data_IF_787898386709
#
_entry.id   IF_787898386709
#
_cell.length_a   1.000
_cell.length_b   1.000
_cell.length_c   1.000
_cell.angle_alpha   90.00
_cell.angle_beta   90.00
_cell.angle_gamma   90.00
#
_symmetry.space_group_name_H-M   'P 1'
#
loop_
_entity.id
_entity.type
_entity.pdbx_description
1 polymer ?
#
# COMPACT_ATOMS: atom_id res chain seq x y z
N UNK A 1 106.51 38.90 48.40
CA UNK A 1 106.96 38.37 47.33
C UNK A 1 105.81 37.10 47.06
N UNK A 2 104.75 37.17 46.88
CA UNK A 2 104.42 36.64 45.26
C UNK A 2 103.96 35.59 45.60
N UNK A 3 102.43 35.03 45.18
CA UNK A 3 101.42 35.16 43.97
C UNK A 3 100.19 34.05 43.86
N UNK A 4 99.02 34.50 44.01
CA UNK A 4 98.02 34.22 43.28
C UNK A 4 97.96 32.39 42.43
N UNK A 5 97.05 31.77 42.93
CA UNK A 5 95.96 31.18 41.81
C UNK A 5 95.18 30.21 42.26
N UNK A 6 93.66 31.03 41.90
CA UNK A 6 92.61 30.20 41.89
C UNK A 6 92.71 29.21 40.97
N UNK A 7 91.78 28.11 41.05
CA UNK A 7 91.24 27.46 39.55
C UNK A 7 89.89 26.25 40.34
N UNK A 8 88.99 26.76 39.48
CA UNK A 8 87.86 25.71 38.89
C UNK A 8 87.17 25.11 39.87
N UNK A 9 86.15 25.57 40.36
CA UNK A 9 84.84 24.06 40.43
C UNK A 9 84.69 23.09 38.95
N UNK A 10 84.47 22.32 39.19
CA UNK A 10 84.26 20.92 38.49
C UNK A 10 82.86 20.25 38.56
N UNK A 11 81.89 20.84 37.96
CA UNK A 11 81.04 20.55 38.00
C UNK A 11 80.63 19.01 36.78
N UNK A 12 80.64 17.85 37.40
CA UNK A 12 80.49 16.95 37.01
C UNK A 12 79.23 16.13 37.45
N UNK A 13 78.13 16.36 37.40
CA UNK A 13 77.20 15.45 38.10
C UNK A 13 75.67 15.41 37.25
N UNK A 14 75.46 16.56 36.60
CA UNK A 14 74.42 17.36 36.41
C UNK A 14 73.64 16.54 34.77
N UNK A 15 74.37 16.26 33.96
CA UNK A 15 74.08 15.51 32.40
C UNK A 15 73.01 14.46 32.30
N UNK A 16 73.74 13.63 33.41
CA UNK A 16 73.16 11.97 33.25
C UNK A 16 71.71 12.20 33.74
N UNK A 17 71.16 12.94 34.92
CA UNK A 17 69.95 12.62 35.78
C UNK A 17 68.34 14.05 34.44
N UNK A 18 69.69 14.74 33.76
CA UNK A 18 68.90 15.42 32.63
C UNK A 18 68.16 14.68 31.43
N UNK A 19 69.49 13.91 31.26
CA UNK A 19 68.58 12.83 30.29
C UNK A 19 67.62 11.84 30.68
N UNK A 20 67.83 11.42 31.80
CA UNK A 20 66.84 10.67 32.41
C UNK A 20 65.48 10.91 32.48
N UNK A 21 65.38 11.90 32.93
CA UNK A 21 64.28 13.11 33.05
C UNK A 21 63.76 13.26 31.79
N UNK A 22 64.49 13.45 30.98
CA UNK A 22 63.55 13.95 29.15
C UNK A 22 62.97 12.85 28.42
N UNK A 23 63.74 11.32 28.70
CA UNK A 23 63.96 10.01 28.55
C UNK A 23 61.97 9.63 29.21
N UNK A 24 61.88 9.70 30.08
CA UNK A 24 61.12 9.44 31.13
C UNK A 24 59.93 10.17 30.60
N UNK A 25 60.11 11.91 30.05
CA UNK A 25 58.28 12.79 30.12
C UNK A 25 58.50 12.00 28.50
N UNK A 26 58.94 11.68 27.52
CA UNK A 26 59.36 10.98 26.10
C UNK A 26 58.11 9.85 25.81
N UNK A 27 58.89 8.99 27.34
CA UNK A 27 58.11 7.26 27.50
C UNK A 27 56.17 7.55 27.58
N UNK A 28 56.11 8.57 28.66
CA UNK A 28 55.17 8.77 29.03
C UNK A 28 54.22 9.51 27.83
N UNK A 29 54.69 10.66 27.01
CA UNK A 29 54.31 11.09 25.82
C UNK A 29 53.73 10.14 24.69
N UNK A 30 55.04 9.11 24.75
CA UNK A 30 54.57 8.18 23.84
C UNK A 30 53.61 6.57 24.44
N UNK A 31 53.70 6.59 25.24
CA UNK A 31 52.41 5.93 26.23
C UNK A 31 51.16 6.54 25.90
N UNK A 32 51.16 7.75 26.35
CA UNK A 32 49.49 8.53 26.20
C UNK A 32 49.60 8.73 24.73
N UNK A 33 49.95 9.09 23.82
CA UNK A 33 49.91 9.00 22.47
C UNK A 33 49.44 7.70 22.14
N UNK A 34 49.97 6.36 21.90
CA UNK A 34 49.51 5.19 21.90
C UNK A 34 47.98 4.80 23.13
N UNK A 35 47.37 5.15 24.11
CA UNK A 35 46.66 5.37 24.57
C UNK A 35 45.33 6.27 23.91
N UNK A 36 45.84 7.40 23.23
CA UNK A 36 45.11 8.30 22.81
C UNK A 36 44.44 7.46 21.35
N UNK A 37 45.88 6.85 20.63
CA UNK A 37 45.21 6.66 19.36
C UNK A 37 44.23 5.37 19.51
N UNK A 38 44.97 4.30 20.35
CA UNK A 38 43.96 3.24 20.61
C UNK A 38 42.69 3.79 20.98
N UNK A 39 42.39 4.79 22.18
CA UNK A 39 40.85 5.33 21.66
C UNK A 39 40.16 5.80 20.79
N UNK A 40 40.71 6.16 20.12
CA UNK A 40 40.07 6.92 18.87
C UNK A 40 39.84 6.12 18.02
N UNK A 41 40.43 4.66 18.18
CA UNK A 41 40.51 3.76 17.03
C UNK A 41 38.98 3.08 17.17
N UNK A 42 39.05 2.25 18.90
CA UNK A 42 37.89 2.00 19.32
C UNK A 42 36.74 2.47 18.86
N UNK A 43 36.82 4.26 19.59
CA UNK A 43 35.47 4.93 19.58
C UNK A 43 35.42 5.25 18.11
N UNK A 44 36.12 5.31 17.10
CA UNK A 44 36.18 4.83 15.74
C UNK A 44 35.40 4.11 15.16
N UNK A 45 35.48 2.89 15.25
CA UNK A 45 34.90 1.59 15.63
C UNK A 45 33.53 1.20 15.77
N UNK A 46 33.81 1.74 17.06
CA UNK A 46 32.07 1.75 18.02
C UNK A 46 31.54 2.76 17.02
N UNK A 47 31.57 3.81 16.71
CA UNK A 47 30.55 4.71 16.14
C UNK A 47 30.11 4.42 14.46
N UNK A 48 31.62 3.73 14.33
CA UNK A 48 31.25 3.58 12.59
C UNK A 48 30.04 1.88 12.48
N UNK A 49 30.17 1.05 13.22
CA UNK A 49 29.58 0.27 13.85
C UNK A 49 28.08 0.47 14.05
N UNK A 50 27.91 1.94 15.08
CA UNK A 50 26.32 1.49 15.07
C UNK A 50 26.00 2.45 13.84
N UNK A 51 26.95 3.00 13.63
CA UNK A 51 26.17 3.71 11.83
C UNK A 51 26.21 3.32 11.19
N UNK A 52 26.58 1.83 10.80
CA UNK A 52 26.73 0.55 9.73
C UNK A 52 25.12 0.46 10.11
N UNK A 53 25.07 -0.31 11.77
CA UNK A 53 24.00 -1.04 12.04
C UNK A 53 22.47 0.11 11.65
N UNK A 54 22.40 1.19 12.02
CA UNK A 54 21.44 1.96 11.42
C UNK A 54 21.05 2.08 10.08
N UNK A 55 21.85 2.19 9.12
CA UNK A 55 21.63 2.30 8.18
C UNK A 55 21.34 1.28 7.85
N UNK A 56 21.55 -0.19 8.16
CA UNK A 56 21.00 -1.60 7.69
C UNK A 56 19.73 -1.91 8.38
N UNK A 57 19.30 -1.00 9.46
CA UNK A 57 18.02 -0.54 9.72
C UNK A 57 17.07 -0.01 8.96
N UNK A 58 17.52 1.24 8.86
CA UNK A 58 17.02 2.57 8.01
C UNK A 58 16.54 1.34 6.72
N UNK A 59 17.46 0.60 5.64
CA UNK A 59 17.38 -0.07 4.55
C UNK A 59 16.07 -1.02 4.90
N UNK A 60 15.99 -1.55 6.16
CA UNK A 60 14.95 -2.72 6.42
C UNK A 60 13.60 -2.62 6.29
N UNK A 61 13.90 -1.34 7.20
CA UNK A 61 12.89 -0.87 7.59
C UNK A 61 11.73 0.20 5.75
N UNK A 62 12.59 0.66 5.07
CA UNK A 62 12.46 1.07 4.19
C UNK A 62 12.07 -0.23 3.17
N UNK A 63 12.85 -1.24 2.91
CA UNK A 63 12.47 -2.31 2.23
C UNK A 63 11.14 -2.94 2.70
N UNK A 64 10.75 -3.46 3.82
CA UNK A 64 9.56 -3.70 4.59
C UNK A 64 8.10 -3.05 4.00
N UNK A 65 8.78 -1.36 4.26
CA UNK A 65 7.46 -0.46 3.60
C UNK A 65 7.60 -0.97 2.42
N UNK A 66 8.04 -1.08 1.46
CA UNK A 66 8.10 -0.98 0.15
C UNK A 66 7.53 -2.34 -0.45
N UNK A 67 7.66 -3.44 0.10
CA UNK A 67 6.85 -4.71 -0.44
C UNK A 67 5.32 -5.08 0.58
N UNK A 68 5.53 -4.19 1.61
CA UNK A 68 3.96 -4.35 2.31
C UNK A 68 3.43 -3.12 1.69
N UNK A 69 3.09 -1.84 0.73
CA UNK A 69 2.61 -0.88 0.59
C UNK A 69 2.51 -0.95 -1.14
N UNK A 70 3.54 -1.86 -1.67
CA UNK A 70 3.26 -1.89 -2.97
C UNK A 70 2.42 -3.22 -3.52
N UNK A 71 1.57 -2.87 -3.91
CA UNK A 71 0.80 -4.26 -4.60
C UNK A 71 1.34 -4.38 -5.93
N UNK A 72 1.53 -5.51 -6.33
CA UNK A 72 1.87 -6.10 -7.83
C UNK A 72 1.22 -4.96 -9.13
N UNK A 73 2.22 -4.67 -10.25
CA UNK A 73 2.08 -3.56 -10.83
C UNK A 73 1.26 -4.25 -12.23
N UNK A 74 1.00 -4.97 -12.38
CA UNK A 74 1.07 -6.25 -13.15
C UNK A 74 0.56 -7.57 -13.71
N UNK A 75 -0.58 -7.83 -13.63
CA UNK A 75 -0.87 -9.40 -14.27
C UNK A 75 -1.34 -9.55 -15.56
N UNK A 76 -0.74 -10.82 -16.08
CA UNK A 76 -1.68 -11.70 -17.28
C UNK A 76 -1.80 -12.63 -16.89
N UNK A 77 -2.77 -12.91 -17.85
CA UNK A 77 -3.55 -14.60 -17.89
C UNK A 77 -3.90 -14.53 -19.33
N UNK A 78 -3.47 -15.91 -20.02
CA UNK A 78 -4.29 -16.71 -21.02
C UNK A 78 -5.90 -16.57 -20.70
N UNK A 79 -6.44 -16.53 -21.94
CA UNK A 79 -8.00 -16.44 -21.99
C UNK A 79 -8.27 -18.07 -23.39
N UNK A 80 -8.87 -18.78 -22.61
CA UNK A 80 -9.62 -19.76 -23.06
C UNK A 80 -11.02 -19.69 -23.92
N UNK A 81 -11.32 -19.91 -24.56
CA UNK A 81 -12.50 -19.33 -25.23
C UNK A 81 -12.96 -20.92 -24.77
N UNK A 82 -14.70 -21.22 -24.75
CA UNK A 82 -15.16 -22.48 -25.23
C UNK A 82 -16.25 -21.94 -25.41
N UNK A 83 -16.89 -22.92 -26.37
CA UNK A 83 -18.81 -22.80 -27.13
C UNK A 83 -19.44 -23.06 -26.38
N UNK A 84 -20.35 -22.98 -25.69
CA UNK A 84 -21.69 -23.91 -25.10
C UNK A 84 -22.33 -24.74 -26.46
N UNK A 85 -22.35 -25.66 -26.13
CA UNK A 85 -23.01 -27.00 -26.93
C UNK A 85 -24.24 -27.39 -26.36
N UNK A 86 -25.28 -27.07 -25.67
CA UNK A 86 -26.27 -27.12 -24.81
C UNK A 86 -27.39 -26.45 -25.79
N UNK A 87 -27.21 -26.42 -27.08
CA UNK A 87 -28.42 -25.80 -27.30
C UNK A 87 -29.49 -26.99 -28.31
N UNK A 88 -30.74 -26.12 -28.30
CA UNK A 88 -31.58 -27.18 -28.77
C UNK A 88 -32.06 -27.10 -30.28
N UNK A 89 -31.14 -26.62 -31.08
CA UNK A 89 -31.12 -26.83 -32.72
C UNK A 89 -30.07 -27.05 -32.88
N UNK A 90 -30.23 -28.33 -34.03
CA UNK A 90 -29.09 -28.75 -34.43
C UNK A 90 -28.28 -27.94 -35.80
N UNK A 91 -29.00 -27.24 -36.22
CA UNK A 91 -28.38 -26.49 -37.54
C UNK A 91 -27.06 -25.56 -37.23
N UNK A 92 -26.77 -25.28 -36.51
CA UNK A 92 -25.51 -24.94 -35.71
C UNK A 92 -24.60 -25.48 -35.28
N UNK A 93 -23.31 -25.91 -36.03
CA UNK A 93 -22.23 -26.42 -35.35
C UNK A 93 -21.98 -25.71 -33.83
N UNK A 94 -22.31 -24.11 -34.10
CA UNK A 94 -21.85 -23.47 -32.58
C UNK A 94 -22.85 -22.50 -32.57
N UNK A 95 -23.92 -22.80 -31.76
CA UNK A 95 -24.97 -22.23 -31.62
C UNK A 95 -24.70 -21.06 -30.12
N UNK A 96 -23.93 -21.01 -29.59
CA UNK A 96 -23.89 -19.68 -28.44
C UNK A 96 -22.37 -19.06 -29.06
N UNK A 97 -22.33 -17.60 -28.27
CA UNK A 97 -20.95 -17.09 -28.12
C UNK A 97 -20.15 -17.68 -27.94
N UNK A 98 -18.30 -17.36 -27.80
CA UNK A 98 -17.77 -17.85 -27.20
C UNK A 98 -17.19 -17.08 -26.28
N UNK A 99 -17.04 -18.08 -24.84
CA UNK A 99 -17.23 -17.45 -23.51
C UNK A 99 -15.80 -18.08 -22.89
N UNK A 100 -15.26 -17.09 -22.56
CA UNK A 100 -14.18 -17.81 -21.02
C UNK A 100 -14.42 -17.58 -19.98
N UNK A 101 -13.93 -18.74 -18.64
CA UNK A 101 -13.59 -18.14 -17.18
C UNK A 101 -12.35 -17.73 -17.31
N UNK A 102 -12.06 -17.08 -16.11
CA UNK A 102 -10.82 -16.90 -16.14
C UNK A 102 -10.58 -16.54 -14.82
N UNK A 103 -9.81 -17.58 -13.69
CA UNK A 103 -9.82 -17.07 -12.79
C UNK A 103 -9.00 -16.24 -11.99
N UNK A 104 -9.35 -14.99 -11.34
CA UNK A 104 -8.53 -13.43 -10.84
C UNK A 104 -7.88 -14.22 -9.34
N UNK A 105 -7.78 -15.24 -8.72
CA UNK A 105 -7.39 -15.97 -7.93
C UNK A 105 -5.64 -16.59 -8.00
N UNK A 106 -5.20 -16.44 -7.44
CA UNK A 106 -3.91 -17.70 -7.39
C UNK A 106 -3.48 -17.92 -6.53
N UNK A 107 -3.31 -19.52 -6.36
CA UNK A 107 -2.93 -20.20 -5.27
C UNK A 107 -3.85 -20.11 -3.87
N UNK A 108 -5.27 -19.72 -3.97
CA UNK A 108 -6.28 -19.77 -3.13
C UNK A 108 -6.43 -17.88 -2.71
N UNK A 109 -5.23 -17.01 -3.37
CA UNK A 109 -4.97 -15.90 -2.66
C UNK A 109 -5.53 -14.88 -4.14
N UNK A 110 -5.96 -13.92 -3.84
CA UNK A 110 -6.69 -12.76 -4.70
C UNK A 110 -5.46 -11.98 -5.51
N UNK A 111 -5.76 -11.66 -6.59
CA UNK A 111 -4.37 -11.06 -8.07
C UNK A 111 -4.27 -9.80 -7.45
N UNK A 112 -5.58 -9.29 -7.56
CA UNK A 112 -6.11 -7.79 -7.03
C UNK A 112 -6.25 -7.77 -5.46
N UNK A 113 -5.42 -6.24 -5.84
CA UNK A 113 -5.21 -5.78 -3.94
C UNK A 113 -6.42 -4.90 -4.04
N UNK A 114 -7.19 -5.05 -2.50
CA UNK A 114 -8.20 -3.96 -2.20
C UNK A 114 -8.26 -2.77 -2.14
N UNK A 115 -8.98 -1.64 -2.76
CA UNK A 115 -8.61 -0.59 -3.05
C UNK A 115 -7.59 0.23 -3.92
N UNK A 116 -6.99 -0.43 -4.80
CA UNK A 116 -6.35 -0.34 -5.60
C UNK A 116 -6.99 -0.01 -6.96
N UNK A 117 -7.05 0.85 -7.80
CA UNK A 117 -7.42 0.90 -9.15
C UNK A 117 -6.64 0.16 -10.01
N UNK A 118 -7.00 -0.62 -11.26
CA UNK A 118 -6.39 -1.53 -12.33
C UNK A 118 -7.54 -1.20 -13.32
N UNK A 119 -6.57 -1.12 -14.67
CA UNK A 119 -7.11 -0.98 -15.80
C UNK A 119 -7.06 -2.33 -16.37
N UNK A 120 -8.08 -2.67 -16.74
CA UNK A 120 -8.37 -4.27 -17.19
C UNK A 120 -8.52 -4.21 -18.79
N UNK A 121 -7.36 -4.57 -19.86
CA UNK A 121 -7.63 -4.74 -20.76
C UNK A 121 -7.62 -6.56 -21.69
N UNK A 122 -8.32 -6.59 -22.60
CA UNK A 122 -8.04 -7.42 -23.18
C UNK A 122 -7.55 -7.84 -24.55
N UNK A 123 -6.17 -8.64 -24.59
CA UNK A 123 -5.90 -8.59 -26.16
C UNK A 123 -6.07 -9.93 -26.76
N UNK A 124 -6.47 -9.76 -27.99
CA UNK A 124 -6.93 -10.30 -29.08
C UNK A 124 -6.01 -10.92 -30.14
N UNK A 125 -5.37 -11.85 -30.34
CA UNK A 125 -5.10 -12.09 -31.47
C UNK A 125 -5.90 -12.72 -32.45
N UNK A 126 -5.58 -11.80 -33.50
CA UNK A 126 -6.90 -12.68 -34.73
C UNK A 126 -6.23 -12.35 -36.10
N UNK A 127 -6.18 -13.03 -36.87
CA UNK A 127 -5.85 -13.69 -38.66
C UNK A 127 -6.78 -12.85 -39.15
N UNK A 128 -6.36 -12.05 -40.00
CA UNK A 128 -6.39 -11.01 -41.13
C UNK A 128 -6.91 -12.06 -42.30
N UNK A 129 -8.18 -12.52 -41.81
CA UNK A 129 -9.34 -13.50 -42.40
C UNK A 129 -10.62 -13.03 -43.27
N UNK A 130 -11.04 -13.27 -44.53
CA UNK A 130 -12.27 -12.32 -45.16
C UNK A 130 -13.32 -12.93 -43.99
N UNK A 131 -13.58 -13.71 -43.80
CA UNK A 131 -14.81 -13.90 -41.85
C UNK A 131 -14.29 -12.71 -40.88
N UNK A 132 -13.23 -12.50 -40.15
CA UNK A 132 -13.31 -11.47 -39.89
C UNK A 132 -12.83 -9.60 -39.87
N UNK A 133 -12.68 -9.86 -40.99
CA UNK A 133 -12.68 -8.68 -41.92
C UNK A 133 -14.40 -8.46 -42.17
N UNK A 134 -15.24 -9.44 -42.91
CA UNK A 134 -16.82 -8.88 -42.86
C UNK A 134 -17.48 -8.74 -41.24
N UNK A 135 -16.59 -9.30 -40.33
CA UNK A 135 -17.44 -9.40 -39.02
C UNK A 135 -17.89 -7.96 -38.80
N UNK A 136 -17.01 -6.64 -39.39
CA UNK A 136 -17.12 -5.92 -38.73
C UNK A 136 -16.71 -5.00 -37.52
N UNK A 137 -17.70 -4.72 -36.86
CA UNK A 137 -17.68 -4.58 -35.18
C UNK A 137 -18.28 -4.84 -34.24
N UNK A 138 -17.56 -5.76 -33.36
CA UNK A 138 -18.14 -7.07 -32.65
C UNK A 138 -18.25 -6.37 -31.03
N UNK A 139 -18.95 -6.81 -30.46
CA UNK A 139 -18.82 -6.99 -29.01
C UNK A 139 -18.22 -7.72 -28.04
N UNK A 140 -17.94 -7.13 -26.80
CA UNK A 140 -16.77 -7.94 -25.88
C UNK A 140 -17.70 -7.56 -24.47
N UNK A 141 -18.08 -8.50 -24.38
CA UNK A 141 -18.74 -8.35 -22.44
C UNK A 141 -17.64 -9.24 -21.54
N UNK A 142 -17.16 -8.35 -20.38
CA UNK A 142 -16.36 -8.93 -19.18
C UNK A 142 -17.68 -8.75 -18.42
N UNK A 143 -17.44 -9.89 -17.25
CA UNK A 143 -18.30 -9.65 -16.13
C UNK A 143 -17.22 -10.47 -14.88
N UNK A 144 -17.43 -9.90 -13.69
CA UNK A 144 -16.79 -10.14 -12.52
C UNK A 144 -17.90 -10.74 -11.66
N UNK A 145 -17.41 -12.08 -11.40
CA UNK A 145 -18.53 -12.31 -10.13
C UNK A 145 -17.62 -13.17 -8.79
N UNK A 146 -17.97 -12.45 -7.60
CA UNK A 146 -17.43 -13.09 -5.98
C UNK A 146 -17.41 -14.66 -6.14
N UNK A 147 -16.81 -14.78 -4.88
CA UNK A 147 -16.82 -16.19 -4.73
C UNK A 147 -18.19 -17.17 -4.57
N UNK A 148 -19.48 -16.42 -4.22
CA UNK A 148 -20.52 -16.91 -4.22
C UNK A 148 -21.26 -16.78 -5.07
N UNK A 149 -20.94 -16.67 -6.58
CA UNK A 149 -21.90 -16.47 -7.56
C UNK A 149 -22.37 -15.20 -8.17
N UNK A 150 -22.55 -14.07 -7.39
CA UNK A 150 -23.16 -12.89 -7.57
C UNK A 150 -21.86 -12.21 -8.22
N UNK A 151 -22.80 -11.41 -9.16
CA UNK A 151 -22.10 -10.51 -10.33
C UNK A 151 -21.47 -9.15 -9.52
N UNK A 152 -20.25 -8.75 -9.63
CA UNK A 152 -19.77 -7.65 -9.02
C UNK A 152 -19.66 -6.36 -9.94
N UNK A 153 -19.33 -6.71 -10.88
CA UNK A 153 -19.18 -5.63 -11.96
C UNK A 153 -19.22 -6.55 -13.42
N UNK A 154 -19.76 -5.73 -14.43
CA UNK A 154 -19.71 -5.53 -16.08
C UNK A 154 -19.39 -4.41 -16.44
N UNK A 155 -18.66 -4.93 -17.68
CA UNK A 155 -18.31 -3.52 -18.83
C UNK A 155 -19.07 -4.68 -20.18
N UNK A 156 -18.89 -3.72 -21.30
CA UNK A 156 -19.70 -4.28 -22.46
C UNK A 156 -18.58 -3.27 -23.64
N UNK A 157 -17.57 -3.20 -24.18
CA UNK A 157 -17.16 -2.99 -25.21
C UNK A 157 -16.80 -3.34 -26.49
N UNK A 158 -16.97 -2.46 -27.16
CA UNK A 158 -16.63 -3.03 -29.08
C UNK A 158 -15.49 -3.36 -29.24
N UNK A 159 -15.01 -4.30 -30.17
CA UNK A 159 -13.76 -4.24 -31.04
C UNK A 159 -13.81 -3.89 -31.99
N UNK A 160 -13.08 -3.68 -32.95
CA UNK A 160 -12.86 -3.37 -34.32
C UNK A 160 -11.72 -3.94 -34.88
N UNK A 161 -11.44 -4.87 -35.95
CA UNK A 161 -10.27 -5.27 -36.74
C UNK A 161 -9.50 -3.97 -37.10
N UNK A 162 -8.80 -3.13 -37.70
CA UNK A 162 -8.11 -2.42 -38.79
C UNK A 162 -8.39 -2.65 -39.98
N UNK A 163 -9.16 -2.03 -40.55
CA UNK A 163 -9.35 -1.39 -42.04
C UNK A 163 -8.21 -1.35 -42.10
N UNK A 164 -7.62 -2.22 -43.73
CA UNK A 164 -7.00 -1.95 -44.92
C UNK A 164 -7.60 -2.47 -46.03
N UNK A 165 -7.26 -1.66 -47.03
CA UNK A 165 -7.67 -1.81 -48.56
C UNK A 165 -7.02 -2.97 -48.77
N UNK A 166 -7.99 -3.63 -50.29
CA UNK A 166 -7.12 -4.35 -50.64
C UNK A 166 -5.78 -4.43 -51.56
N UNK A 167 -6.01 -3.16 -52.10
CA UNK A 167 -4.76 -2.73 -52.44
C UNK A 167 -3.45 -2.86 -51.55
N UNK A 168 -3.38 -1.90 -50.07
CA UNK A 168 -2.82 -2.11 -49.47
C UNK A 168 -2.28 -3.30 -49.16
N UNK A 169 -3.00 -4.18 -48.93
CA UNK A 169 -3.22 -5.59 -48.19
C UNK A 169 -1.90 -6.25 -49.76
N UNK A 170 -2.22 -6.47 -50.35
CA UNK A 170 -1.41 -7.04 -51.35
C UNK A 170 -0.25 -6.89 -51.74
N UNK A 171 -0.05 -5.16 -51.55
CA UNK A 171 1.16 -4.99 -51.88
C UNK A 171 1.89 -4.70 -50.58
N UNK A 172 1.54 -5.05 -49.66
CA UNK A 172 1.96 -5.51 -48.28
C UNK A 172 2.47 -6.92 -48.12
N UNK A 173 1.57 -7.74 -48.64
CA UNK A 173 2.06 -8.95 -49.25
C UNK A 173 3.09 -9.52 -49.80
N UNK A 174 3.02 -8.77 -51.06
CA UNK A 174 4.08 -8.56 -51.92
C UNK A 174 5.97 -7.87 -51.31
N UNK A 175 5.30 -7.10 -50.43
CA UNK A 175 6.57 -6.47 -49.75
C UNK A 175 7.31 -7.64 -48.80
N UNK A 176 6.41 -7.76 -47.91
CA UNK A 176 7.33 -8.88 -46.87
C UNK A 176 6.80 -10.48 -47.24
N UNK A 177 6.50 -10.34 -48.77
CA UNK A 177 6.77 -11.95 -49.53
C UNK A 177 7.68 -12.86 -48.74
N UNK A 178 8.84 -12.90 -48.79
CA UNK A 178 10.08 -13.42 -48.12
C UNK A 178 9.68 -13.51 -46.82
N UNK A 179 9.60 -12.80 -46.01
CA UNK A 179 9.06 -13.16 -44.39
C UNK A 179 8.49 -14.46 -44.28
N UNK A 180 7.18 -13.72 -45.12
CA UNK A 180 5.95 -14.55 -45.11
C UNK A 180 6.41 -16.65 -45.08
N UNK A 181 6.82 -16.49 -46.36
CA UNK A 181 7.57 -17.65 -46.79
C UNK A 181 8.49 -18.06 -45.94
N UNK A 182 9.09 -17.39 -45.54
CA UNK A 182 10.54 -18.11 -44.36
C UNK A 182 9.71 -18.82 -42.83
N UNK A 183 8.41 -18.03 -42.73
CA UNK A 183 7.91 -17.95 -41.41
C UNK A 183 8.20 -17.33 -40.67
N UNK A 184 8.89 -15.74 -41.00
CA UNK A 184 9.57 -15.23 -40.09
C UNK A 184 8.69 -14.39 -39.48
N UNK A 185 7.09 -13.65 -40.47
CA UNK A 185 6.40 -13.08 -40.38
C UNK A 185 5.12 -13.70 -40.52
N UNK A 186 3.97 -13.32 -39.62
CA UNK A 186 2.45 -13.83 -40.08
C UNK A 186 2.02 -12.94 -40.43
N UNK A 187 0.61 -13.72 -40.69
CA UNK A 187 -0.79 -12.57 -41.25
C UNK A 187 -1.76 -12.61 -39.71
N UNK A 188 -1.04 -11.75 -39.06
CA UNK A 188 -2.24 -11.67 -37.95
C UNK A 188 -2.22 -10.16 -37.54
N UNK A 189 -3.04 -9.93 -36.49
CA UNK A 189 -3.28 -8.63 -35.91
C UNK A 189 -4.14 -8.73 -34.55
N UNK A 190 -3.49 -7.81 -33.75
CA UNK A 190 -3.36 -7.83 -32.23
C UNK A 190 -4.53 -6.84 -32.17
N UNK A 191 -5.49 -7.06 -31.32
CA UNK A 191 -6.53 -5.51 -31.12
C UNK A 191 -6.13 -5.72 -29.29
N UNK A 192 -6.30 -4.83 -28.92
CA UNK A 192 -6.36 -4.40 -27.36
C UNK A 192 -7.58 -3.58 -27.23
N UNK A 193 -8.49 -4.19 -26.50
CA UNK A 193 -9.78 -3.28 -26.11
C UNK A 193 -10.01 -3.25 -24.24
N UNK A 194 -9.94 -1.98 -23.85
CA UNK A 194 -10.33 -1.77 -22.46
C UNK A 194 -11.21 -1.76 -22.20
N UNK A 195 -11.52 -3.08 -21.25
CA UNK A 195 -12.43 -3.27 -20.74
C UNK A 195 -13.62 -2.81 -19.35
N UNK A 196 -12.18 -2.32 -18.56
CA UNK A 196 -12.80 -1.65 -17.36
C UNK A 196 -11.35 -0.34 -17.30
N UNK A 197 -11.87 0.82 -16.98
CA UNK A 197 -10.30 1.68 -17.38
C UNK A 197 -9.91 1.63 -15.83
N UNK A 198 -11.01 1.82 -14.66
CA UNK A 198 -10.87 2.31 -12.95
C UNK A 198 -11.34 0.98 -11.94
N UNK A 199 -11.12 -0.35 -12.21
CA UNK A 199 -11.63 -1.29 -11.53
C UNK A 199 -11.03 -1.20 -10.21
N UNK A 200 -12.25 -1.05 -9.26
CA UNK A 200 -11.38 -1.49 -7.87
C UNK A 200 -12.14 -2.84 -6.92
N UNK A 201 -11.58 -3.25 -6.51
CA UNK A 201 -11.94 -4.84 -5.94
C UNK A 201 -12.43 -4.22 -4.63
N UNK A 202 -13.46 -4.58 -4.20
CA UNK A 202 -14.43 -4.66 -2.70
C UNK A 202 -13.93 -5.60 -1.81
N UNK A 203 -13.48 -5.18 -0.87
CA UNK A 203 -12.71 -6.04 0.42
C UNK A 203 -14.12 -7.15 1.06
N UNK A 204 -15.25 -6.39 0.78
CA UNK A 204 -16.72 -7.30 1.57
C UNK A 204 -17.32 -8.04 0.22
N UNK A 205 -16.79 -8.32 -1.09
CA UNK A 205 -17.40 -8.89 -2.36
C UNK A 205 -16.43 -9.10 -3.23
N UNK A 206 -14.87 -9.74 -3.24
CA UNK A 206 -13.90 -9.88 -3.43
C UNK A 206 -13.97 -10.89 -5.03
N UNK A 207 -13.90 -10.27 -6.31
CA UNK A 207 -13.80 -10.89 -7.25
C UNK A 207 -12.90 -12.04 -7.44
N UNK A 208 -13.35 -13.37 -7.58
CA UNK A 208 -12.72 -14.56 -7.76
C UNK A 208 -12.80 -14.57 -9.30
N UNK A 209 -13.67 -14.68 -10.36
CA UNK A 209 -13.38 -14.92 -11.54
C UNK A 209 -14.32 -13.59 -12.02
N UNK A 210 -13.51 -13.90 -13.34
CA UNK A 210 -14.04 -13.04 -14.72
C UNK A 210 -14.12 -13.97 -15.79
N UNK A 211 -15.13 -13.63 -16.37
CA UNK A 211 -15.75 -14.40 -17.09
C UNK A 211 -16.74 -13.27 -18.44
N UNK A 212 -15.28 -13.66 -19.82
CA UNK A 212 -15.63 -13.00 -20.97
C UNK A 212 -16.28 -13.58 -22.36
N UNK A 213 -17.38 -12.58 -22.75
CA UNK A 213 -17.96 -13.24 -23.68
C UNK A 213 -18.10 -12.45 -25.29
N UNK A 214 -17.79 -13.01 -25.86
CA UNK A 214 -17.37 -12.02 -27.41
C UNK A 214 -18.50 -12.46 -27.81
N UNK A 215 -19.26 -11.46 -28.21
CA UNK A 215 -20.69 -11.56 -28.83
C UNK A 215 -20.38 -11.61 -30.59
N UNK A 216 -20.53 -12.74 -31.13
CA UNK A 216 -19.98 -13.04 -32.81
C UNK A 216 -19.68 -14.51 -32.58
N UNK A 217 -20.78 -15.19 -33.26
CA UNK A 217 -20.40 -16.23 -33.88
C UNK A 217 -19.30 -17.11 -34.78
N UNK A 218 -19.32 -15.91 -35.34
CA UNK A 218 -18.15 -16.05 -37.14
C UNK A 218 -16.47 -15.23 -36.52
N UNK A 219 -16.39 -14.95 -35.82
CA UNK A 219 -15.18 -14.39 -35.16
C UNK A 219 -14.14 -15.25 -35.09
N UNK A 220 -12.98 -15.46 -35.88
CA UNK A 220 -11.89 -16.11 -35.86
C UNK A 220 -10.59 -15.87 -34.84
N UNK A 221 -10.17 -16.69 -33.76
CA UNK A 221 -9.46 -15.85 -32.65
C UNK A 221 -7.87 -16.99 -32.63
N UNK A 222 -7.23 -16.52 -32.85
CA UNK A 222 -5.94 -17.48 -32.18
C UNK A 222 -5.70 -17.93 -30.30
N UNK A 223 -5.27 -16.36 -30.08
CA UNK A 223 -4.89 -16.32 -29.12
C UNK A 223 -5.25 -14.90 -28.22
N UNK A 224 -5.98 -15.39 -26.58
CA UNK A 224 -6.34 -14.04 -25.77
C UNK A 224 -5.75 -13.99 -24.96
N UNK A 225 -5.01 -12.55 -24.23
CA UNK A 225 -4.86 -12.34 -22.95
C UNK A 225 -5.23 -11.52 -22.10
N UNK A 226 -5.79 -11.83 -21.17
CA UNK A 226 -6.70 -10.76 -19.95
C UNK A 226 -5.43 -9.54 -19.25
N UNK A 227 -4.93 -8.47 -19.91
CA UNK A 227 -3.80 -7.85 -18.87
C UNK A 227 -4.57 -7.26 -17.82
N UNK A 228 -4.20 -6.97 -16.52
CA UNK A 228 -4.42 -6.22 -15.36
C UNK A 228 -3.61 -4.83 -15.32
N UNK A 229 -3.91 -4.19 -15.37
CA UNK A 229 -2.25 -3.18 -14.79
C UNK A 229 -2.74 -2.00 -13.54
N UNK A 230 -2.33 -1.93 -12.70
CA UNK A 230 -2.70 -1.01 -11.36
C UNK A 230 -2.59 0.23 -12.16
N UNK A 231 -3.29 0.87 -11.84
CA UNK A 231 -3.03 2.36 -11.96
C UNK A 231 -2.74 3.22 -10.98
N UNK A 232 -1.69 3.45 -10.46
CA UNK A 232 -0.97 3.70 -9.29
C UNK A 232 -1.17 5.52 -9.15
N UNK A 233 -1.23 6.32 -8.32
CA UNK A 233 -1.52 7.70 -7.65
C UNK A 233 -0.98 7.80 -6.56
N UNK A 234 -0.58 9.21 -6.42
CA UNK A 234 -0.06 9.89 -5.30
C UNK A 234 1.51 9.08 -4.86
N UNK A 235 1.65 8.37 -3.51
CA UNK A 235 3.40 8.01 -3.33
C UNK A 235 3.59 6.70 -4.14
N UNK A 236 2.34 5.78 -4.13
CA UNK A 236 2.94 4.57 -5.22
C UNK A 236 2.95 4.87 -6.35
N UNK A 237 2.52 6.01 -7.35
CA UNK A 237 3.15 6.11 -8.87
C UNK A 237 4.75 6.88 -8.46
N UNK A 238 5.16 7.72 -7.00
CA UNK A 238 6.77 8.01 -7.37
C UNK A 238 7.33 6.82 -7.24
N UNK A 239 6.63 5.93 -6.08
CA UNK A 239 7.76 4.74 -5.72
C UNK A 239 8.05 3.31 -7.12
N UNK A 240 7.11 3.73 -7.93
CA UNK A 240 7.08 2.70 -9.02
C UNK A 240 7.89 3.41 -10.30
N UNK A 241 7.88 4.58 -10.22
CA UNK A 241 7.83 5.60 -11.42
C UNK A 241 9.77 5.91 -11.48
N UNK A 242 9.64 6.01 -10.16
CA UNK A 242 11.25 6.42 -9.54
C UNK A 242 11.81 5.84 -8.24
N UNK A 243 12.22 4.38 -8.57
CA UNK A 243 13.05 3.22 -7.76
C UNK A 243 14.47 3.59 -6.43
N UNK A 244 14.61 3.88 -7.38
CA UNK A 244 16.35 4.99 -7.37
C UNK A 244 15.92 6.16 -6.45
N UNK A 245 15.51 7.14 -7.00
CA UNK A 245 14.90 8.15 -5.57
C UNK A 245 14.18 8.16 -4.83
N UNK A 246 13.15 7.62 -4.96
CA UNK A 246 12.45 7.09 -3.27
C UNK A 246 13.03 5.66 -2.82
N UNK A 247 14.20 5.46 -2.60
CA UNK A 247 15.30 4.55 -2.22
C UNK A 247 15.47 5.68 -1.58
N UNK A 248 16.59 6.43 -2.02
CA UNK A 248 17.17 7.37 -1.33
C UNK A 248 16.62 8.38 -0.26
N UNK A 249 15.94 8.65 -0.78
CA UNK A 249 15.23 9.90 0.11
C UNK A 249 14.58 9.12 1.26
N UNK A 250 13.67 7.68 1.10
CA UNK A 250 13.34 6.88 2.01
C UNK A 250 14.08 6.16 3.30
N UNK A 251 15.23 6.03 3.01
CA UNK A 251 16.43 5.29 3.59
C UNK A 251 17.43 6.71 4.34
N UNK A 252 17.39 7.86 3.45
CA UNK A 252 18.35 8.84 4.18
C UNK A 252 17.00 9.34 5.20
N UNK A 253 15.94 9.49 5.02
CA UNK A 253 14.85 10.23 5.67
C UNK A 253 14.56 9.03 7.29
N UNK A 254 14.70 7.49 7.31
CA UNK A 254 14.59 6.82 8.27
C UNK A 254 15.94 6.50 8.92
N UNK A 255 17.32 7.00 8.08
CA UNK A 255 18.47 7.21 8.87
C UNK A 255 18.80 8.29 9.70
N UNK A 256 18.28 9.55 9.19
CA UNK A 256 18.00 10.72 9.86
C UNK A 256 16.96 10.63 11.27
N UNK A 257 15.73 10.20 10.72
CA UNK A 257 15.10 9.83 12.05
C UNK A 257 15.88 8.59 13.32
N UNK A 258 15.79 7.44 12.83
CA UNK A 258 16.59 6.79 13.99
C UNK A 258 18.13 7.35 14.27
N UNK A 259 18.58 8.29 13.44
CA UNK A 259 19.63 8.70 14.65
C UNK A 259 19.57 9.93 15.45
N UNK A 260 18.30 10.83 14.91
CA UNK A 260 17.83 11.68 16.05
C UNK A 260 17.33 10.63 17.54
N UNK A 261 16.87 9.92 16.99
CA UNK A 261 16.19 9.00 18.33
C UNK A 261 17.43 8.51 18.98
N UNK A 262 18.53 7.90 18.15
CA UNK A 262 19.57 7.59 18.93
C UNK A 262 20.30 8.54 20.15
N UNK A 263 20.57 9.63 19.24
CA UNK A 263 20.83 10.99 19.93
C UNK A 263 20.40 11.25 21.22
N UNK A 264 18.78 11.41 21.29
CA UNK A 264 17.72 11.83 22.24
C UNK A 264 18.17 10.42 23.18
N UNK A 265 18.55 8.94 23.10
CA UNK A 265 18.68 8.38 23.69
C UNK A 265 19.85 8.54 24.84
N UNK A 266 21.09 9.03 23.95
CA UNK A 266 22.23 8.88 24.20
C UNK A 266 22.36 10.19 25.10
N UNK A 267 21.45 10.95 25.10
CA UNK A 267 21.23 12.20 25.80
C UNK A 267 20.81 11.88 27.20
N UNK A 268 19.58 11.59 26.98
CA UNK A 268 19.05 10.98 28.13
C UNK A 268 19.91 10.07 29.17
N UNK A 269 20.44 9.52 28.99
CA UNK A 269 21.39 7.96 28.80
C UNK A 269 22.53 8.99 29.90
N UNK A 270 23.32 9.67 29.42
CA UNK A 270 23.93 10.71 30.28
C UNK A 270 23.63 11.79 31.12
N UNK A 271 22.40 12.26 30.41
CA UNK A 271 21.48 13.15 31.76
C UNK A 271 21.68 12.15 33.46
N UNK A 272 20.79 10.92 33.00
CA UNK A 272 20.75 9.95 34.12
C UNK A 272 22.15 9.00 34.75
N UNK A 273 23.01 9.02 34.10
CA UNK A 273 24.46 9.07 34.80
C UNK A 273 24.84 10.10 35.63
N UNK A 274 25.06 10.91 35.26
CA UNK A 274 25.41 12.49 36.04
C UNK A 274 24.70 13.00 37.37
N UNK A 275 23.27 12.15 37.70
CA UNK A 275 22.50 12.09 38.79
C UNK A 275 22.56 11.06 40.04
N UNK A 276 23.61 10.48 39.41
CA UNK A 276 24.08 9.35 40.81
C UNK A 276 25.24 9.78 41.07
N UNK A 277 24.97 10.81 42.10
CA UNK A 277 26.09 10.77 43.35
C UNK A 277 26.54 9.94 44.02
N UNK A 278 27.87 8.97 43.99
CA UNK A 278 27.99 8.06 44.39
C UNK A 278 28.14 8.03 45.85
N UNK A 279 27.16 7.17 46.46
CA UNK A 279 26.75 6.93 47.62
C UNK A 279 27.63 5.98 48.49
N UNK A 280 28.63 5.76 48.79
CA UNK A 280 29.85 4.83 49.70
C UNK A 280 31.36 5.06 50.18
N UNK A 281 30.99 5.43 51.60
CA UNK A 281 32.26 4.47 52.40
C UNK A 281 33.71 5.90 53.01
N UNK A 282 33.14 5.29 54.33
CA UNK A 282 34.11 5.25 55.30
C UNK A 282 33.53 5.00 56.71
N UNK A 283 33.75 3.97 56.90
CA UNK A 283 33.11 3.19 58.42
C UNK A 283 34.21 3.94 59.68
N UNK A 284 33.09 3.51 60.89
CA UNK A 284 33.60 3.67 61.95
C UNK A 284 34.62 4.48 62.68
N UNK A 285 33.76 4.72 64.00
CA UNK A 285 34.60 5.29 65.29
C UNK A 285 33.61 5.36 66.21
N UNK A 286 33.12 4.96 67.42
CA UNK A 286 32.82 4.57 68.70
C UNK A 286 32.58 6.08 69.41
N UNK A 287 31.18 6.67 69.65
CA UNK A 287 30.99 6.17 71.54
C UNK A 287 29.81 5.80 71.96
N UNK A 288 29.54 5.48 72.43
CA UNK A 288 28.44 4.41 73.38
C UNK A 288 28.39 5.41 74.46
N UNK A 289 26.55 5.11 74.92
CA UNK A 289 26.18 6.03 76.27
C UNK A 289 25.61 7.21 75.66
N UNK A 290 24.19 7.45 76.50
CA UNK A 290 23.12 6.83 76.91
C UNK A 290 22.38 7.38 77.40
N UNK A 291 21.04 7.13 77.60
CA UNK A 291 19.70 7.49 78.56
C UNK A 291 19.05 8.99 78.27
N UNK A 292 17.57 8.56 77.45
CA UNK A 292 16.50 8.67 78.39
C UNK A 292 15.36 9.57 77.78
N UNK A 293 14.11 8.21 77.52
CA UNK A 293 12.66 8.77 77.47
C UNK A 293 12.83 9.87 78.28
N UNK A 294 11.74 11.02 77.90
CA UNK A 294 10.85 11.91 78.46
C UNK A 294 9.60 12.69 77.64
N UNK A 295 8.24 12.21 77.38
CA UNK A 295 6.33 12.71 77.31
C UNK A 295 6.93 14.58 77.87
N UNK A 296 5.91 14.83 76.89
CA UNK A 296 4.76 15.50 77.83
C UNK A 296 4.44 16.18 76.11
N UNK A 297 3.01 16.04 76.46
CA UNK A 297 1.61 16.13 76.29
C UNK A 297 0.69 17.51 76.53
N UNK A 298 0.79 18.33 75.67
CA UNK A 298 -0.31 19.45 76.48
C UNK A 298 -0.50 19.97 74.96
N UNK A 299 -1.71 20.14 74.12
CA UNK A 299 -3.25 20.37 74.79
C UNK A 299 -4.00 21.58 74.67
N UNK A 300 -4.95 21.91 73.71
CA UNK A 300 -5.93 22.95 73.59
C UNK A 300 -6.63 22.92 72.27
N UNK A 301 -7.62 22.61 72.18
CA UNK A 301 -8.85 22.96 71.40
C UNK A 301 -8.86 23.30 69.91
N UNK A 302 -9.85 23.29 68.65
CA UNK A 302 -10.95 22.61 68.91
C UNK A 302 -11.43 23.05 67.18
N UNK A 303 -12.37 22.13 66.47
CA UNK A 303 -13.21 21.23 66.68
C UNK A 303 -14.19 20.58 65.53
N UNK A 304 -14.25 19.64 65.51
CA UNK A 304 -15.35 18.48 64.41
C UNK A 304 -15.69 18.87 63.49
N UNK A 305 -16.12 18.25 62.18
CA UNK A 305 -16.62 16.72 61.81
C UNK A 305 -18.37 16.76 61.97
N UNK A 306 -18.39 16.02 61.34
CA UNK A 306 -19.74 15.24 61.11
C UNK A 306 -21.24 15.45 60.41
N UNK A 307 -21.46 14.76 59.01
CA UNK A 307 -22.21 13.35 59.03
C UNK A 307 -23.44 13.71 59.34
N UNK A 308 -24.34 13.20 58.39
CA UNK A 308 -24.46 12.24 57.17
C UNK A 308 -25.99 12.13 56.64
N UNK A 309 -25.95 11.57 55.75
CA UNK A 309 -26.92 10.65 54.48
C UNK A 309 -27.82 9.76 55.44
N UNK A 310 -28.47 8.83 55.01
CA UNK A 310 -29.00 9.07 53.57
C UNK A 310 -30.81 8.28 54.21
N UNK A 311 -31.97 7.55 53.83
CA UNK A 311 -32.35 8.45 52.56
C UNK A 311 -34.40 7.99 52.54
N UNK A 312 -34.47 8.46 51.16
CA UNK A 312 -35.68 9.46 50.70
C UNK A 312 -36.77 8.28 50.64
N UNK A 313 -38.00 8.30 50.54
CA UNK A 313 -38.64 8.79 48.89
C UNK A 313 -40.04 9.86 48.52
N UNK A 314 -40.23 10.26 47.08
CA UNK A 314 -41.69 10.38 46.47
C UNK A 314 -41.94 11.90 46.11
N UNK A 315 -41.55 12.19 45.53
CA UNK A 315 -42.86 12.95 43.91
C UNK A 315 -43.25 14.08 44.10
N UNK A 316 -42.95 15.29 43.60
CA UNK A 316 -44.10 15.62 41.79
C UNK A 316 -43.17 16.68 41.04
N UNK A 317 -43.10 16.40 39.72
CA UNK A 317 -43.10 16.74 38.65
C UNK A 317 -44.46 17.77 38.13
N UNK A 318 -44.44 18.84 36.95
CA UNK A 318 -43.78 19.73 35.93
C UNK A 318 -44.30 20.63 35.86
N UNK A 319 -43.79 21.61 35.00
CA UNK A 319 -44.00 22.13 33.85
C UNK A 319 -42.90 23.36 32.88
N UNK A 320 -43.14 23.24 31.65
CA UNK A 320 -42.69 23.01 30.33
C UNK A 320 -42.54 24.84 30.14
N UNK A 321 -41.54 25.30 29.27
CA UNK A 321 -41.67 26.41 28.22
C UNK A 321 -40.61 26.06 27.63
N UNK A 322 -40.96 25.64 26.12
CA UNK A 322 -40.16 26.02 24.58
C UNK A 322 -40.49 27.55 24.34
N UNK A 323 -39.52 28.28 23.46
CA UNK A 323 -39.55 29.42 22.94
C UNK A 323 -38.65 29.32 21.73
N UNK A 324 -39.63 29.79 20.53
CA UNK A 324 -39.41 29.47 18.87
C UNK A 324 -38.32 30.79 18.27
N UNK A 325 -37.53 30.55 17.29
CA UNK A 325 -37.32 31.75 16.17
C UNK A 325 -37.14 32.88 16.38
N UNK A 326 -36.03 33.50 15.38
CA UNK A 326 -36.51 34.47 14.44
C UNK A 326 -34.91 34.19 13.40
N UNK A 327 -35.52 34.57 12.53
CA UNK A 327 -34.80 34.67 10.94
C UNK A 327 -34.35 35.90 10.89
N UNK A 328 -33.69 36.10 9.91
CA UNK A 328 -33.16 36.78 9.42
C UNK A 328 -32.04 36.21 7.96
N UNK A 329 -32.79 36.81 6.70
CA UNK A 329 -32.74 37.19 5.16
C UNK A 329 -30.58 36.93 4.91
N UNK A 330 -30.53 36.75 3.80
CA UNK A 330 -30.25 37.45 2.42
C UNK A 330 -29.11 36.89 1.84
N UNK A 331 -28.59 36.03 0.82
CA UNK A 331 -28.01 36.88 -0.63
C UNK A 331 -28.44 35.41 -1.89
N UNK A 332 -28.90 36.30 -2.34
CA UNK A 332 -29.53 35.81 -3.81
C UNK A 332 -28.70 35.80 -4.81
N UNK A 333 -28.01 34.57 -5.58
CA UNK A 333 -27.49 34.66 -7.04
C UNK A 333 -28.42 33.19 -7.46
N UNK A 334 -28.91 33.83 -8.68
CA UNK A 334 -30.08 33.13 -9.71
C UNK A 334 -28.84 33.50 -10.47
N UNK A 335 -29.20 32.19 -11.74
CA UNK A 335 -29.11 32.17 -12.88
C UNK A 335 -30.04 31.07 -13.36
N UNK A 336 -30.53 31.29 -14.85
CA UNK A 336 -31.63 30.99 -15.22
C UNK A 336 -31.26 29.80 -16.34
N UNK A 337 -32.53 28.96 -16.58
CA UNK A 337 -32.24 28.53 -17.80
C UNK A 337 -33.26 26.98 -18.25
N UNK A 338 -34.25 27.38 -18.56
CA UNK A 338 -35.45 26.24 -19.66
C UNK A 338 -34.58 24.93 -19.59
N UNK A 339 -35.54 23.80 -19.64
CA UNK A 339 -35.91 23.13 -20.35
C UNK A 339 -37.42 22.46 -20.73
N UNK A 340 -38.06 22.57 -22.03
CA UNK A 340 -38.97 22.49 -22.16
C UNK A 340 -39.57 20.90 -22.65
N UNK A 341 -40.96 21.59 -22.11
CA UNK A 341 -41.48 19.90 -22.33
C UNK A 341 -42.79 20.16 -23.51
N UNK A 342 -42.80 19.28 -24.01
CA UNK A 342 -43.54 19.38 -25.57
C UNK A 342 -44.26 17.65 -25.74
N UNK A 343 -45.61 18.17 -25.45
CA UNK A 343 -46.28 17.06 -25.99
C UNK A 343 -46.38 16.68 -27.10
N UNK A 344 -47.00 15.60 -27.46
CA UNK A 344 -47.53 15.19 -28.98
C UNK A 344 -48.84 14.09 -29.05
N UNK A 345 -49.58 15.25 -29.52
CA UNK A 345 -51.20 14.19 -29.69
C UNK A 345 -50.93 12.82 -30.26
N UNK A 346 -52.10 11.87 -29.74
CA UNK A 346 -52.61 11.17 -30.17
C UNK A 346 -53.46 11.13 -31.70
N UNK A 347 -53.36 10.20 -32.41
CA UNK A 347 -54.53 9.90 -33.35
C UNK A 347 -54.92 8.14 -33.51
N UNK A 348 -55.94 7.42 -33.36
CA UNK A 348 -56.03 6.56 -33.66
C UNK A 348 -55.66 5.31 -34.76
N UNK A 349 -56.19 4.54 -34.46
CA UNK A 349 -57.08 3.66 -34.95
C UNK A 349 -56.29 1.70 -35.00
N UNK A 350 -56.89 0.76 -34.10
CA UNK A 350 -58.02 -0.29 -34.54
C UNK A 350 -57.06 -1.54 -34.68
N UNK A 351 -57.05 -2.18 -34.26
CA UNK A 351 -58.10 -3.55 -33.64
C UNK A 351 -57.95 -4.93 -32.62
N UNK A 352 -58.08 -5.18 -31.87
CA UNK A 352 -58.07 -7.13 -31.55
C UNK A 352 -58.78 -6.69 -30.19
N UNK A 353 -59.70 -7.14 -29.89
CA UNK A 353 -60.34 -7.68 -28.76
C UNK A 353 -60.05 -8.50 -27.60
N UNK A 354 -58.90 -9.19 -26.72
CA UNK A 354 -59.10 -10.18 -26.04
C UNK A 354 -60.17 -9.98 -24.52
N UNK A 355 -60.99 -10.38 -24.35
CA UNK A 355 -60.88 -11.30 -22.92
C UNK A 355 -62.15 -12.21 -22.95
N UNK A 356 -62.09 -13.49 -22.53
CA UNK A 356 -62.96 -14.08 -21.83
C UNK A 356 -62.09 -15.22 -20.71
N UNK A 357 -61.73 -15.51 -19.65
CA UNK A 357 -60.85 -16.21 -18.74
C UNK A 357 -61.25 -17.24 -18.53
N UNK A 358 -60.45 -18.26 -18.16
CA UNK A 358 -60.53 -19.58 -17.58
C UNK A 358 -59.38 -20.22 -17.03
N UNK A 359 -59.03 -19.59 -15.56
CA UNK A 359 -58.60 -20.41 -14.71
C UNK A 359 -58.48 -21.99 -15.09
N UNK A 360 -57.39 -23.02 -15.02
CA UNK A 360 -57.23 -23.88 -14.76
C UNK A 360 -55.75 -24.38 -13.82
N UNK A 361 -55.83 -25.06 -12.97
CA UNK A 361 -54.75 -25.79 -12.17
C UNK A 361 -54.26 -26.79 -12.42
N UNK A 362 -53.00 -27.19 -12.36
CA UNK A 362 -52.22 -28.31 -11.75
C UNK A 362 -51.26 -29.21 -12.71
N UNK A 363 -50.24 -29.95 -12.60
CA UNK A 363 -49.40 -29.93 -10.66
C UNK A 363 -48.45 -29.80 -11.53
N UNK A 364 -46.88 -29.49 -10.23
CA UNK A 364 -45.81 -30.01 -10.29
C UNK A 364 -45.50 -31.33 -9.72
N UNK A 365 -45.23 -31.65 -10.44
CA UNK A 365 -44.33 -33.34 -10.30
C UNK A 365 -43.34 -33.78 -9.59
N UNK A 366 -42.33 -33.46 -8.38
CA UNK A 366 -41.44 -33.97 -7.52
C UNK A 366 -41.10 -35.62 -7.95
N UNK A 367 -40.16 -35.86 -8.95
CA UNK A 367 -40.07 -37.12 -9.05
C UNK A 367 -38.37 -37.27 -8.04
N UNK A 368 -38.34 -38.39 -7.01
CA UNK A 368 -37.31 -38.62 -6.35
C UNK A 368 -36.83 -40.28 -6.54
N UNK A 369 -35.57 -40.27 -6.63
CA UNK A 369 -35.25 -42.00 -6.75
C UNK A 369 -34.18 -41.50 -7.10
N UNK A 370 -33.81 -42.42 -5.11
CA UNK A 370 -32.61 -42.44 -4.99
C UNK A 370 -32.24 -44.27 -5.10
N UNK A 371 -31.63 -44.87 -5.65
CA UNK A 371 -31.08 -46.15 -5.51
C UNK A 371 -29.54 -46.02 -5.82
#
# INVERSE_FOLDING_TARGET
>A
MDRESDLSQGDVGEPSLLNAQVLLRLQKAVVNMVLRIRQTIVQSFVVSSVVVLLLWIAAFLYGSFYYSYMPRAAFSTPVHYYYRTDCESPSSFLCTYPVANISLMRNKKNVLTFGQAYQISLQLEMPDSPANREQGMFMIRAACFSRDGGQVASSSRHGILRYQSDLLRYLGTLLFLPAFLSGAAEQKQILEVELFSDYTDDPYTPSATAVIEILSNKVQIYSSHLYVHAHFSGLRYLLFNFPLISAVVGVSSNFIFLSLLFLISYMRLLFKVEWSPGQLRSDGLLSFEGTTMNNNQQGDGKDAASSAEPPGPQQTTPTNVSMDGYDTEGHNRQMNGQSGRNESESINNGEGEGDEGGLTKLPFTTNKYIE
#
